data_IF_942907591647
#
_entry.id   IF_942907591647
#
_cell.length_a   1.000
_cell.length_b   1.000
_cell.length_c   1.000
_cell.angle_alpha   90.00
_cell.angle_beta   90.00
_cell.angle_gamma   90.00
#
_symmetry.space_group_name_H-M   'P 1'
#
loop_
_entity.id
_entity.type
_entity.pdbx_description
1 polymer ?
#
# COMPACT_ATOMS: atom_id res chain seq x y z
N UNK A 1 -35.62 9.12 -15.48
CA UNK A 1 -36.16 8.08 -15.99
C UNK A 1 -34.61 7.56 -15.37
N UNK A 2 -34.24 6.62 -14.05
CA UNK A 2 -33.22 5.73 -13.63
C UNK A 2 -33.75 4.36 -13.67
N UNK A 3 -33.29 3.97 -14.92
CA UNK A 3 -33.73 2.85 -15.58
C UNK A 3 -32.52 1.74 -14.69
N UNK A 4 -32.68 0.66 -13.97
CA UNK A 4 -32.45 -0.67 -13.62
C UNK A 4 -31.12 -0.82 -13.65
N UNK A 5 -30.47 -0.82 -12.79
CA UNK A 5 -29.12 -1.53 -12.03
C UNK A 5 -30.13 -2.84 -11.32
N UNK A 6 -30.35 -3.69 -12.33
CA UNK A 6 -30.19 -5.32 -12.40
C UNK A 6 -30.03 -6.29 -13.32
N UNK A 7 -28.69 -6.23 -13.59
CA UNK A 7 -28.28 -7.28 -14.23
C UNK A 7 -28.23 -8.68 -13.66
N UNK A 8 -29.02 -9.93 -13.98
CA UNK A 8 -28.46 -10.84 -13.81
C UNK A 8 -27.23 -11.41 -14.24
N UNK A 9 -26.30 -11.07 -13.50
CA UNK A 9 -24.93 -11.38 -14.00
C UNK A 9 -24.26 -11.87 -12.64
N UNK A 10 -23.54 -12.65 -12.44
CA UNK A 10 -22.96 -12.81 -11.37
C UNK A 10 -22.06 -11.96 -10.26
N UNK A 11 -23.17 -12.17 -9.52
CA UNK A 11 -23.10 -11.07 -8.00
C UNK A 11 -21.15 -11.64 -8.16
N UNK A 12 -20.52 -10.66 -7.99
CA UNK A 12 -18.88 -10.10 -7.63
C UNK A 12 -19.16 -9.68 -6.33
N UNK A 13 -19.28 -11.45 -5.13
CA UNK A 13 -18.96 -11.13 -3.65
C UNK A 13 -18.71 -9.62 -3.50
N UNK A 14 -19.08 -8.93 -2.34
CA UNK A 14 -18.07 -7.22 -1.96
C UNK A 14 -17.43 -8.03 -1.41
N UNK A 15 -16.39 -7.76 -1.32
CA UNK A 15 -14.74 -7.49 -0.99
C UNK A 15 -14.66 -6.80 -0.61
N UNK A 16 -14.81 -6.61 0.94
CA UNK A 16 -14.95 -6.12 2.39
C UNK A 16 -12.71 -6.08 3.16
N UNK A 17 -12.63 -5.13 1.50
CA UNK A 17 -11.00 -4.22 1.83
C UNK A 17 -11.10 -3.52 2.75
N UNK A 18 -10.26 -3.76 3.56
CA UNK A 18 -9.98 -2.46 4.70
C UNK A 18 -9.29 -1.41 4.43
N UNK A 19 -9.40 -0.25 5.13
CA UNK A 19 -9.53 1.19 5.00
C UNK A 19 -8.53 2.07 4.89
N UNK A 20 -7.82 1.36 6.55
CA UNK A 20 -7.54 2.10 7.55
C UNK A 20 -6.67 0.69 8.24
N UNK A 21 -5.03 1.63 8.27
CA UNK A 21 -4.24 0.17 8.36
C UNK A 21 -4.20 0.50 10.19
N UNK A 22 -4.38 -0.62 10.82
CA UNK A 22 -4.19 -1.40 12.04
C UNK A 22 -2.96 -1.66 12.56
N UNK A 23 -2.51 -1.38 13.67
CA UNK A 23 -0.56 -1.84 13.95
C UNK A 23 -0.40 -3.12 13.72
N UNK A 24 -1.49 -3.88 13.77
CA UNK A 24 -1.19 -5.22 13.55
C UNK A 24 -0.80 -5.75 12.09
N UNK A 25 -1.39 -5.09 11.07
CA UNK A 25 -1.03 -5.03 9.34
C UNK A 25 -0.33 -3.97 9.00
N UNK A 26 -0.16 -3.16 9.88
CA UNK A 26 1.40 -1.88 9.37
C UNK A 26 2.02 -3.06 9.75
N UNK A 27 2.62 -3.79 10.51
CA UNK A 27 3.60 -4.60 10.57
C UNK A 27 3.72 -5.48 10.15
N UNK A 28 2.99 -6.04 9.40
CA UNK A 28 2.93 -7.34 7.81
C UNK A 28 3.08 -6.86 6.79
N UNK A 29 2.85 -5.72 6.78
CA UNK A 29 3.17 -4.40 5.12
C UNK A 29 5.07 -4.36 5.40
N UNK A 30 5.25 -3.81 6.39
CA UNK A 30 6.70 -3.61 6.41
C UNK A 30 7.74 -4.94 6.37
N UNK A 31 7.13 -6.44 6.87
CA UNK A 31 7.92 -7.51 6.67
C UNK A 31 7.47 -8.28 5.28
N UNK A 32 6.45 -8.33 5.18
CA UNK A 32 6.05 -9.03 4.01
C UNK A 32 6.38 -8.08 2.22
N UNK A 33 6.97 -6.74 2.63
CA UNK A 33 6.71 -6.05 0.96
C UNK A 33 7.73 -5.78 0.53
N UNK A 34 8.95 -6.09 1.58
CA UNK A 34 10.10 -6.30 0.91
C UNK A 34 10.76 -7.50 0.65
N UNK A 35 10.17 -8.54 1.01
CA UNK A 35 10.03 -9.94 0.53
C UNK A 35 9.64 -10.29 -1.12
N UNK A 36 8.90 -9.28 -1.26
CA UNK A 36 8.21 -9.70 -2.83
C UNK A 36 9.55 -9.30 -4.03
N UNK A 37 9.39 -10.29 -5.03
CA UNK A 37 10.36 -9.95 -5.89
C UNK A 37 9.56 -8.26 -6.39
N UNK A 38 8.62 -8.90 -7.33
CA UNK A 38 7.93 -7.46 -7.78
C UNK A 38 6.64 -6.93 -6.91
N UNK A 39 6.93 -6.11 -6.95
CA UNK A 39 5.80 -5.24 -5.75
C UNK A 39 4.79 -4.19 -6.63
N UNK A 40 3.96 -4.61 -6.62
CA UNK A 40 2.47 -3.22 -7.31
C UNK A 40 1.73 -3.13 -6.29
N UNK A 41 0.59 -1.99 -6.58
CA UNK A 41 -0.69 -1.68 -5.49
C UNK A 41 -1.39 -2.75 -5.80
N UNK A 42 -1.36 -3.87 -7.12
CA UNK A 42 -2.24 -4.93 -7.19
C UNK A 42 -2.36 -5.58 -6.26
N UNK A 43 -0.76 -6.00 -6.09
CA UNK A 43 -0.30 -7.48 -5.42
C UNK A 43 -0.65 -6.91 -4.21
N UNK A 44 0.14 -6.08 -3.39
CA UNK A 44 -0.32 -5.72 -2.04
C UNK A 44 -1.80 -5.16 -1.87
N UNK A 45 -2.91 -5.10 -2.48
CA UNK A 45 -4.07 -5.01 -2.16
C UNK A 45 -5.00 -6.94 -2.34
N UNK A 46 -4.10 -7.71 -2.84
CA UNK A 46 -4.33 -9.09 -3.00
C UNK A 46 -4.25 -9.85 -1.41
N UNK A 47 -2.54 -9.43 -1.32
CA UNK A 47 -2.13 -9.90 -0.17
C UNK A 47 -2.35 -9.91 1.03
N UNK A 48 -2.85 -8.51 1.48
CA UNK A 48 -3.01 -7.80 2.73
C UNK A 48 -4.52 -7.07 2.74
N UNK A 49 -5.17 -7.51 1.98
CA UNK A 49 -6.69 -7.36 1.87
C UNK A 49 -7.17 -5.78 2.04
N UNK A 50 -6.26 -4.87 1.40
CA UNK A 50 -6.24 -3.23 1.86
C UNK A 50 -6.91 -2.74 0.55
N UNK A 51 -7.48 -1.65 0.45
CA UNK A 51 -7.87 -1.12 -0.78
C UNK A 51 -6.56 -0.79 -1.47
N UNK A 52 -6.96 -0.51 -2.78
CA UNK A 52 -5.35 0.26 -3.68
C UNK A 52 -4.91 1.24 -3.93
N UNK A 53 -5.77 2.57 -3.26
CA UNK A 53 -5.67 3.89 -3.17
C UNK A 53 -4.85 3.70 -1.66
N UNK A 54 -5.28 2.68 -0.54
CA UNK A 54 -3.99 3.16 0.92
C UNK A 54 -2.83 2.22 0.44
N UNK A 55 -2.82 1.02 -0.63
CA UNK A 55 -1.43 0.36 -0.81
C UNK A 55 -0.69 1.61 -1.51
N UNK A 56 -1.10 1.96 -2.42
CA UNK A 56 -0.57 3.14 -2.94
C UNK A 56 0.22 4.24 -2.05
N UNK A 57 -0.34 4.64 -1.18
CA UNK A 57 -0.01 5.46 -0.12
C UNK A 57 1.03 4.83 0.90
N UNK A 58 0.73 3.42 0.75
CA UNK A 58 2.20 2.54 1.73
C UNK A 58 3.30 2.20 1.14
N UNK A 59 2.96 2.37 -0.19
CA UNK A 59 4.27 2.09 -1.22
C UNK A 59 5.12 3.08 -1.34
N UNK A 60 3.94 4.56 -1.46
CA UNK A 60 5.23 5.80 -0.94
C UNK A 60 5.63 6.41 0.09
N UNK A 61 5.23 6.04 1.27
CA UNK A 61 5.83 5.82 2.49
C UNK A 61 7.17 4.75 2.85
N UNK A 62 7.28 3.50 2.21
CA UNK A 62 8.34 2.53 2.04
C UNK A 62 9.27 2.84 1.46
N UNK A 63 8.80 3.97 0.33
CA UNK A 63 10.17 4.20 -0.50
C UNK A 63 10.42 5.36 0.13
N UNK A 64 10.09 6.34 0.54
CA UNK A 64 10.49 7.67 1.60
C UNK A 64 11.49 6.86 2.77
N UNK A 65 11.10 5.66 3.13
CA UNK A 65 11.75 4.89 3.79
C UNK A 65 13.21 4.45 3.79
N UNK A 66 12.68 3.94 2.36
CA UNK A 66 13.92 3.82 1.34
C UNK A 66 14.06 1.83 1.23
N UNK A 67 13.00 1.25 1.75
CA UNK A 67 12.82 -0.16 1.77
C UNK A 67 12.68 -1.18 0.68
N UNK A 68 11.88 0.02 -0.47
CA UNK A 68 11.50 -0.36 -2.11
C UNK A 68 12.24 0.80 -3.06
N UNK A 69 12.88 0.39 -4.16
CA UNK A 69 12.69 1.03 -4.82
C UNK A 69 11.73 1.01 -6.36
N UNK A 70 12.03 2.25 -6.40
CA UNK A 70 10.67 2.45 -8.04
C UNK A 70 11.81 2.07 -9.03
N UNK A 71 11.17 0.90 -9.61
CA UNK A 71 11.51 0.67 -11.30
C UNK A 71 11.03 1.76 -12.83
N UNK A 72 9.88 1.95 -12.46
CA UNK A 72 8.95 2.21 -13.22
C UNK A 72 7.19 3.40 -12.90
N UNK A 73 7.41 4.52 -12.82
CA UNK A 73 6.00 5.13 -12.79
C UNK A 73 5.18 5.80 -14.40
N UNK A 74 4.18 5.33 -14.19
CA UNK A 74 3.11 5.52 -15.34
C UNK A 74 1.98 5.37 -14.25
N UNK A 75 1.13 6.20 -15.18
CA UNK A 75 -0.16 6.78 -14.93
C UNK A 75 -1.00 5.60 -14.67
N UNK A 76 -0.95 4.36 -14.88
CA UNK A 76 -1.69 3.14 -15.13
C UNK A 76 -1.10 1.69 -14.37
N UNK A 77 0.25 2.01 -13.64
CA UNK A 77 0.96 1.20 -13.18
C UNK A 77 2.09 1.64 -12.63
N UNK A 78 2.11 1.52 -11.29
CA UNK A 78 3.54 1.76 -10.53
C UNK A 78 4.09 0.72 -10.04
N UNK A 79 5.81 0.26 -10.95
CA UNK A 79 6.49 -0.84 -10.56
C UNK A 79 7.62 -0.97 -9.44
N UNK A 80 7.47 -1.47 -8.55
CA UNK A 80 8.83 -1.85 -7.67
C UNK A 80 9.28 -2.57 -7.11
N UNK A 81 10.30 -2.80 -6.41
CA UNK A 81 11.23 -4.13 -6.42
C UNK A 81 12.03 -3.81 -4.99
N UNK A 82 12.29 -5.08 -4.87
CA UNK A 82 12.83 -5.06 -3.35
C UNK A 82 14.24 -4.13 -3.65
N UNK A 83 14.43 -3.53 -2.44
CA UNK A 83 15.92 -2.84 -1.95
C UNK A 83 16.88 -3.99 -1.91
N UNK A 84 18.30 -3.94 -2.99
CA UNK A 84 18.67 -4.46 -2.67
C UNK A 84 19.76 -4.59 -1.53
N UNK A 85 19.93 -4.99 -0.27
CA UNK A 85 20.62 -4.96 0.97
C UNK A 85 22.33 -4.10 0.92
N UNK A 86 22.02 -3.18 0.52
CA UNK A 86 23.70 -2.01 0.24
C UNK A 86 23.22 -0.34 0.69
N UNK A 87 22.66 -0.58 2.13
CA UNK A 87 22.73 1.04 2.40
C UNK A 87 21.40 0.72 3.56
N UNK A 88 22.11 0.48 4.83
CA UNK A 88 21.79 1.24 6.38
C UNK A 88 20.46 2.24 6.50
N UNK A 89 19.65 1.54 7.29
CA UNK A 89 18.66 2.52 7.67
C UNK A 89 17.02 2.17 8.46
N UNK A 90 17.07 0.66 8.81
CA UNK A 90 16.29 1.03 10.35
C UNK A 90 16.57 1.81 11.20
N UNK A 91 15.55 2.97 11.25
CA UNK A 91 15.10 3.96 12.18
C UNK A 91 15.45 5.40 11.18
N UNK A 92 13.84 5.29 11.10
CA UNK A 92 13.27 6.83 11.10
C UNK A 92 12.14 6.76 11.79
N UNK A 93 11.66 6.42 12.95
CA UNK A 93 11.18 6.85 14.07
C UNK A 93 11.53 8.97 14.45
N UNK A 94 10.44 9.43 13.89
CA UNK A 94 10.24 10.68 15.06
C UNK A 94 9.36 11.60 14.57
N UNK A 95 8.62 11.56 15.40
CA UNK A 95 7.23 12.79 15.41
C UNK A 95 7.63 13.87 15.14
N UNK A 96 6.25 14.73 14.81
CA UNK A 96 5.54 16.01 15.20
C UNK A 96 4.29 16.03 15.87
N UNK A 97 4.14 15.57 16.86
CA UNK A 97 3.18 16.12 17.88
C UNK A 97 3.27 17.41 17.71
N UNK A 98 1.78 18.00 17.86
CA UNK A 98 1.85 19.38 17.77
C UNK A 98 1.76 20.30 18.72
N UNK A 99 2.33 22.04 17.96
CA UNK A 99 2.24 23.03 19.12
C UNK A 99 1.85 24.07 18.27
N UNK A 100 0.43 24.72 18.48
CA UNK A 100 0.38 25.95 17.91
C UNK A 100 -0.60 26.76 19.07
N UNK A 101 -0.33 26.97 19.98
CA UNK A 101 -0.85 28.00 21.08
C UNK A 101 -0.77 28.96 20.79
N UNK A 102 -1.09 30.13 20.47
CA UNK A 102 -1.07 31.98 20.90
C UNK A 102 -2.47 31.97 21.01
#
# INVERSE_FOLDING_TARGET
MVSGKCSKGKVRDTLNNLVLFGKATYDKLLKEVPNYKLITPTIVSERLKVRGCLARAALQELLSIGMIKLVSKHRAQVIYTRGTEEGEGAEKEEEKEGEDTV
#
